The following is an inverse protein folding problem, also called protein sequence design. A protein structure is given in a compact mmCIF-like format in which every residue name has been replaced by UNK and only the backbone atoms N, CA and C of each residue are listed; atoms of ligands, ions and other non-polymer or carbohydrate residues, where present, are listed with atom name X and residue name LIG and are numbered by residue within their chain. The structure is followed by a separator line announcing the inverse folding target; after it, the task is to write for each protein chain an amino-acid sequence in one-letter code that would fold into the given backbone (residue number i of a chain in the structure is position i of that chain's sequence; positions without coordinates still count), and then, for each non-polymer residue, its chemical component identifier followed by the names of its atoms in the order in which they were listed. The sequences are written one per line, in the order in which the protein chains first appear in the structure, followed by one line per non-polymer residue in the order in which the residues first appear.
data_IF_753297262556
#
_entry.id   IF_753297262556
#
_cell.length_a   1.000
_cell.length_b   1.000
_cell.length_c   1.000
_cell.angle_alpha   90.00
_cell.angle_beta   90.00
_cell.angle_gamma   90.00
#
_symmetry.space_group_name_H-M   'P 1'
#
loop_
_entity.id
_entity.type
_entity.pdbx_description
1 polymer ?
#
# COMPACT_ATOMS: atom_id res chain seq x y z
N UNK A 1 60.84 -16.52 -62.85
CA UNK A 1 59.50 -17.95 -63.04
C UNK A 1 59.24 -17.87 -61.18
N UNK A 2 58.20 -17.71 -61.32
CA UNK A 2 57.74 -17.80 -60.22
C UNK A 2 57.64 -19.33 -59.41
N UNK A 3 56.77 -20.33 -58.72
CA UNK A 3 55.99 -20.45 -58.27
C UNK A 3 54.70 -19.91 -56.28
N UNK A 4 53.79 -19.77 -56.80
CA UNK A 4 53.17 -19.39 -55.87
C UNK A 4 53.12 -20.38 -54.54
N UNK A 5 52.90 -19.72 -53.43
CA UNK A 5 52.34 -20.59 -52.04
C UNK A 5 51.26 -20.40 -51.49
N UNK A 6 50.85 -21.23 -51.41
CA UNK A 6 49.03 -21.33 -50.62
C UNK A 6 48.73 -21.15 -49.51
N UNK A 7 48.19 -20.07 -49.23
CA UNK A 7 48.18 -19.82 -47.82
C UNK A 7 46.20 -20.49 -47.23
N UNK A 8 46.57 -21.18 -46.47
CA UNK A 8 45.98 -21.67 -45.70
C UNK A 8 45.18 -20.95 -44.80
N UNK A 9 44.24 -20.50 -44.90
CA UNK A 9 43.27 -19.97 -43.69
C UNK A 9 42.41 -20.29 -43.11
N UNK A 10 42.59 -21.49 -41.56
CA UNK A 10 42.12 -21.24 -40.95
C UNK A 10 40.72 -20.67 -39.95
N UNK A 11 39.66 -20.98 -40.48
CA UNK A 11 38.67 -20.23 -39.73
C UNK A 11 38.69 -20.32 -38.04
N UNK A 12 39.08 -19.29 -37.72
CA UNK A 12 38.48 -19.66 -36.30
C UNK A 12 37.21 -19.03 -35.85
N UNK A 13 36.57 -20.04 -35.68
CA UNK A 13 35.03 -19.84 -35.37
C UNK A 13 34.97 -18.37 -33.80
N UNK A 14 34.74 -17.57 -33.93
CA UNK A 14 33.93 -16.73 -32.75
C UNK A 14 32.78 -17.20 -32.24
N UNK A 15 33.17 -17.82 -31.24
CA UNK A 15 31.59 -18.57 -30.46
C UNK A 15 31.15 -17.10 -29.37
N UNK A 16 30.84 -16.46 -30.04
CA UNK A 16 30.02 -15.36 -29.30
C UNK A 16 29.33 -15.72 -28.13
N UNK A 17 29.51 -16.40 -27.11
CA UNK A 17 28.64 -16.84 -25.78
C UNK A 17 27.84 -15.48 -25.79
N UNK A 18 26.75 -15.73 -26.16
CA UNK A 18 25.69 -13.91 -25.80
C UNK A 18 25.40 -14.46 -24.68
N UNK A 19 26.67 -13.56 -23.34
CA UNK A 19 26.00 -13.03 -22.13
C UNK A 19 24.52 -12.88 -21.39
N UNK A 20 23.42 -13.63 -21.36
CA UNK A 20 22.80 -12.61 -21.27
C UNK A 20 22.81 -11.91 -19.81
N UNK A 21 22.69 -10.78 -19.77
CA UNK A 21 22.94 -9.98 -18.51
C UNK A 21 21.36 -10.28 -17.78
N UNK A 22 21.80 -10.78 -16.76
CA UNK A 22 20.17 -11.33 -16.08
C UNK A 22 20.09 -9.68 -15.68
N UNK A 23 19.58 -9.34 -15.76
CA UNK A 23 19.19 -7.39 -15.34
C UNK A 23 18.22 -7.90 -13.96
N UNK A 24 19.10 -7.93 -12.81
CA UNK A 24 18.48 -8.35 -11.33
C UNK A 24 17.82 -6.78 -11.16
N UNK A 25 15.85 -7.20 -11.30
CA UNK A 25 15.87 -6.19 -10.77
C UNK A 25 15.29 -5.50 -9.55
N UNK A 26 16.30 -4.68 -9.46
CA UNK A 26 16.76 -4.30 -8.02
C UNK A 26 15.70 -3.49 -7.87
N UNK A 27 14.35 -3.83 -6.61
CA UNK A 27 13.64 -3.32 -5.94
C UNK A 27 13.68 -2.60 -4.79
N UNK A 28 13.99 -1.32 -4.60
CA UNK A 28 14.48 -0.83 -3.35
C UNK A 28 13.83 -1.34 -2.39
N UNK A 29 13.99 -1.54 -1.06
CA UNK A 29 13.18 -2.44 -0.08
C UNK A 29 12.33 -1.09 0.38
N UNK A 30 10.84 -1.72 -0.22
CA UNK A 30 9.95 -0.62 0.71
C UNK A 30 9.74 -0.57 2.06
N UNK A 31 10.06 0.38 2.42
CA UNK A 31 10.11 1.10 3.77
C UNK A 31 8.60 0.56 4.54
N UNK A 32 8.89 -0.09 5.48
CA UNK A 32 7.58 -0.35 6.10
C UNK A 32 6.58 1.08 6.28
N UNK A 33 5.17 0.55 5.64
CA UNK A 33 4.76 1.96 6.37
C UNK A 33 4.23 1.58 8.07
N UNK A 34 4.16 2.49 8.77
CA UNK A 34 3.28 3.23 9.41
C UNK A 34 2.63 2.07 10.32
N UNK A 35 2.92 1.86 11.44
CA UNK A 35 2.14 1.12 12.71
C UNK A 35 0.85 1.46 13.14
N UNK A 36 0.70 2.78 12.87
CA UNK A 36 -0.30 3.66 13.89
C UNK A 36 -1.95 3.28 12.71
N UNK A 37 -2.97 2.85 13.66
CA UNK A 37 -4.40 2.62 13.18
C UNK A 37 -5.44 3.27 14.04
N UNK A 38 -6.07 3.76 13.24
CA UNK A 38 -7.79 4.13 14.58
C UNK A 38 -8.33 2.62 15.11
N UNK A 39 -8.76 3.29 16.28
CA UNK A 39 -9.85 1.88 16.65
C UNK A 39 -10.94 1.35 15.23
N UNK A 40 -11.65 2.18 14.21
CA UNK A 40 -12.36 1.81 13.60
C UNK A 40 -11.54 1.12 12.14
N UNK A 41 -10.21 1.91 11.77
CA UNK A 41 -9.34 1.20 10.67
C UNK A 41 -9.14 -0.29 11.59
N UNK A 42 -8.62 -0.40 12.67
CA UNK A 42 -8.41 -1.85 13.09
C UNK A 42 -9.55 -2.66 13.24
N UNK A 43 -10.94 -2.22 13.39
CA UNK A 43 -11.87 -2.61 13.77
C UNK A 43 -12.57 -3.17 12.05
N UNK A 44 -12.23 -2.62 10.69
CA UNK A 44 -12.70 -3.00 9.40
C UNK A 44 -11.79 -4.27 8.98
N UNK A 45 -9.96 -3.84 9.37
CA UNK A 45 -9.15 -4.69 9.20
C UNK A 45 -9.57 -6.19 10.23
N UNK A 46 -10.15 -6.68 11.33
CA UNK A 46 -10.21 -7.54 11.99
C UNK A 46 -11.64 -8.58 11.28
N UNK A 47 -12.80 -7.38 11.34
CA UNK A 47 -14.08 -7.81 10.06
C UNK A 47 -13.51 -8.30 9.21
N UNK A 48 -12.59 -7.75 8.39
CA UNK A 48 -12.07 -8.73 6.78
C UNK A 48 -11.56 -9.86 7.19
N UNK A 49 -10.64 -9.94 7.89
CA UNK A 49 -9.91 -10.60 7.85
C UNK A 49 -10.76 -12.18 8.71
N UNK A 50 -11.90 -12.31 9.52
CA UNK A 50 -12.94 -12.89 10.36
C UNK A 50 -13.62 -13.16 8.55
N UNK A 51 -14.13 -12.23 7.57
CA UNK A 51 -14.82 -12.64 6.83
C UNK A 51 -14.04 -13.35 6.14
N UNK A 52 -13.14 -13.14 5.37
CA UNK A 52 -12.15 -14.14 5.02
C UNK A 52 -11.72 -15.74 5.46
N UNK A 53 -11.30 -15.66 6.60
CA UNK A 53 -11.22 -16.97 7.53
C UNK A 53 -12.24 -18.05 7.99
N UNK A 54 -13.56 -17.32 8.32
CA UNK A 54 -14.08 -18.06 8.83
C UNK A 54 -15.74 -18.30 7.51
N UNK A 55 -16.15 -17.41 6.71
CA UNK A 55 -17.02 -17.32 5.54
C UNK A 55 -16.57 -17.68 4.42
N UNK A 56 -15.77 -16.94 3.34
CA UNK A 56 -15.49 -17.26 2.16
C UNK A 56 -14.72 -18.14 2.12
N UNK A 57 -13.65 -18.40 3.29
CA UNK A 57 -12.36 -19.66 2.93
C UNK A 57 -13.27 -20.66 2.63
N UNK A 58 -13.52 -21.49 4.06
CA UNK A 58 -14.67 -22.64 3.43
C UNK A 58 -15.52 -22.99 2.76
N UNK A 59 -16.34 -21.80 2.10
CA UNK A 59 -17.44 -22.02 1.19
C UNK A 59 -16.45 -22.22 -0.71
N UNK A 60 -15.14 -21.19 -0.48
CA UNK A 60 -14.02 -21.65 -1.83
C UNK A 60 -13.66 -23.12 -1.71
N UNK A 61 -13.31 -23.49 -0.25
CA UNK A 61 -12.44 -24.73 -0.47
C UNK A 61 -13.71 -26.26 -0.57
N UNK A 62 -15.05 -25.93 -0.05
CA UNK A 62 -15.60 -26.79 -0.69
C UNK A 62 -15.93 -26.58 -1.98
N UNK A 63 -16.20 -26.06 -2.93
CA UNK A 63 -16.42 -25.43 -4.17
C UNK A 63 -15.40 -26.29 -5.06
N UNK A 64 -14.15 -26.22 -4.46
CA UNK A 64 -12.98 -26.60 -5.18
C UNK A 64 -13.11 -27.69 -4.99
N UNK A 65 -13.75 -28.51 -3.74
CA UNK A 65 -13.30 -30.26 -3.41
C UNK A 65 -14.29 -30.64 -4.42
N UNK A 66 -15.72 -29.87 -4.20
CA UNK A 66 -17.08 -30.20 -5.22
C UNK A 66 -16.46 -30.55 -7.01
N UNK A 67 -16.34 -29.53 -7.77
CA UNK A 67 -15.23 -29.00 -8.95
C UNK A 67 -14.25 -30.26 -9.05
N UNK A 68 -13.44 -30.52 -8.04
CA UNK A 68 -12.57 -31.61 -7.84
C UNK A 68 -13.14 -33.02 -8.45
N UNK A 69 -13.66 -33.50 -7.76
CA UNK A 69 -14.73 -34.63 -7.60
C UNK A 69 -15.68 -35.24 -9.44
N UNK A 70 -15.59 -33.84 -9.89
CA UNK A 70 -16.31 -33.97 -11.71
C UNK A 70 -15.98 -34.34 -12.49
N UNK A 71 -14.21 -34.72 -12.42
CA UNK A 71 -13.59 -35.22 -13.75
C UNK A 71 -12.32 -34.85 -13.74
N UNK A 72 -11.99 -34.72 -14.76
CA UNK A 72 -10.54 -34.09 -15.52
C UNK A 72 -10.34 -33.01 -14.67
N UNK A 73 -9.10 -32.22 -13.82
CA UNK A 73 -9.31 -31.12 -13.21
C UNK A 73 -7.99 -30.35 -14.34
N UNK A 74 -7.47 -30.67 -15.14
CA UNK A 74 -6.88 -30.11 -15.97
C UNK A 74 -7.72 -29.36 -16.41
N UNK A 75 -9.00 -29.69 -16.85
CA UNK A 75 -9.72 -28.76 -18.07
C UNK A 75 -11.39 -27.97 -17.30
N UNK A 76 -11.00 -28.70 -15.93
CA UNK A 76 -12.40 -28.04 -14.89
C UNK A 76 -11.61 -26.28 -14.35
N UNK A 77 -12.60 -25.27 -15.40
CA UNK A 77 -12.49 -24.40 -15.44
C UNK A 77 -12.91 -23.78 -13.77
N UNK A 78 -13.67 -24.15 -13.23
CA UNK A 78 -13.71 -24.18 -12.25
C UNK A 78 -13.00 -24.25 -10.63
N UNK A 79 -12.55 -25.53 -11.13
CA UNK A 79 -11.80 -25.94 -10.08
C UNK A 79 -10.21 -25.28 -10.34
N UNK A 80 -9.71 -24.85 -11.27
CA UNK A 80 -8.43 -24.05 -11.92
C UNK A 80 -8.81 -22.45 -10.69
N UNK A 81 -9.90 -21.77 -11.36
CA UNK A 81 -10.03 -20.70 -10.59
C UNK A 81 -10.78 -20.62 -8.94
N UNK A 82 -11.54 -21.54 -8.77
CA UNK A 82 -11.20 -21.51 -6.84
C UNK A 82 -10.06 -22.06 -6.44
N UNK A 83 -8.92 -22.61 -6.94
CA UNK A 83 -7.69 -22.98 -6.56
C UNK A 83 -6.57 -20.99 -6.38
N UNK A 84 -6.96 -20.24 -7.65
CA UNK A 84 -6.48 -19.51 -7.53
C UNK A 84 -7.07 -18.35 -6.46
N UNK A 85 -8.57 -18.61 -6.45
CA UNK A 85 -8.89 -17.56 -5.51
C UNK A 85 -8.99 -17.70 -3.72
N UNK A 86 -8.57 -19.25 -3.65
CA UNK A 86 -7.91 -19.60 -2.29
C UNK A 86 -6.18 -19.08 -1.47
N UNK A 87 -5.98 -19.05 -3.05
CA UNK A 87 -4.66 -18.77 -2.98
C UNK A 87 -4.60 -17.24 -2.52
N UNK A 88 -5.06 -16.50 -3.42
CA UNK A 88 -5.60 -15.14 -2.90
C UNK A 88 -6.28 -14.88 -1.43
N UNK A 89 -7.26 -15.67 -1.07
CA UNK A 89 -7.54 -15.73 0.19
C UNK A 89 -6.47 -15.88 1.37
N UNK A 90 -5.50 -17.12 1.00
CA UNK A 90 -4.38 -17.46 1.83
C UNK A 90 -3.83 -16.34 1.88
N UNK A 91 -3.41 -15.70 0.61
CA UNK A 91 -1.83 -15.06 0.74
C UNK A 91 -2.52 -13.19 1.52
N UNK A 92 -4.01 -13.03 1.09
CA UNK A 92 -4.66 -11.72 1.96
C UNK A 92 -4.99 -11.78 3.83
N UNK A 93 -5.45 -12.92 3.81
CA UNK A 93 -5.72 -13.65 5.40
C UNK A 93 -3.94 -13.77 6.28
N UNK A 94 -3.00 -13.85 5.72
CA UNK A 94 -1.22 -14.18 6.03
C UNK A 94 -0.32 -12.14 6.17
N UNK A 95 -1.39 -11.67 5.20
CA UNK A 95 -1.36 -10.16 5.57
C UNK A 95 -1.83 -9.42 6.49
N UNK A 96 -2.97 -9.88 6.88
CA UNK A 96 -3.82 -9.27 7.83
C UNK A 96 -3.50 -9.36 9.27
N UNK A 97 -3.36 -10.63 9.71
CA UNK A 97 -2.94 -11.08 10.29
C UNK A 97 -1.17 -10.50 11.24
N UNK A 98 -0.42 -10.83 10.53
CA UNK A 98 0.85 -10.21 10.09
C UNK A 98 0.62 -8.74 10.46
N UNK A 99 0.02 -7.77 9.92
CA UNK A 99 0.07 -6.34 9.51
C UNK A 99 -1.15 -6.00 11.49
N UNK A 100 -2.06 -6.87 11.66
CA UNK A 100 -2.68 -6.53 12.92
C UNK A 100 -1.80 -6.46 14.21
N UNK A 101 -1.20 -7.89 14.47
CA UNK A 101 -0.23 -8.13 15.34
C UNK A 101 0.80 -6.82 15.11
N UNK A 102 1.25 -6.23 14.50
CA UNK A 102 2.16 -4.84 14.27
C UNK A 102 2.09 -3.75 14.65
N UNK A 103 0.31 -3.52 14.57
CA UNK A 103 -0.08 -2.74 14.78
C UNK A 103 -0.15 -1.98 16.01
N UNK A 104 -0.22 -0.81 15.91
CA UNK A 104 -0.56 0.27 17.68
C UNK A 104 -1.95 0.93 17.34
N UNK A 105 -2.83 0.70 17.84
CA UNK A 105 -4.42 1.13 17.62
C UNK A 105 -4.43 2.53 18.60
N UNK A 106 -4.60 3.92 18.16
CA UNK A 106 -4.29 5.17 18.95
C UNK A 106 -5.65 5.49 18.85
N UNK A 107 -6.71 5.78 19.86
CA UNK A 107 -7.71 6.39 19.74
C UNK A 107 -7.52 8.26 19.76
N UNK A 108 -7.47 8.71 18.49
CA UNK A 108 -7.38 10.37 18.71
C UNK A 108 -8.34 11.12 19.70
N UNK A 109 -9.56 10.82 19.90
CA UNK A 109 -9.87 11.30 20.75
C UNK A 109 -9.65 10.83 22.89
N UNK A 110 -9.38 10.02 22.67
CA UNK A 110 -8.57 9.49 24.43
C UNK A 110 -7.73 10.35 24.52
N UNK A 111 -6.74 10.84 23.64
CA UNK A 111 -5.20 11.55 24.13
C UNK A 111 -5.54 13.58 24.07
N UNK A 112 -7.12 13.49 23.62
CA UNK A 112 -7.48 15.08 24.15
C UNK A 112 -7.09 15.64 25.35
N UNK A 113 -6.62 16.70 25.57
CA UNK A 113 -6.02 17.46 27.07
C UNK A 113 -4.34 17.11 27.38
N UNK A 114 -4.15 15.70 26.75
CA UNK A 114 -2.76 15.45 26.73
C UNK A 114 -1.61 15.80 25.64
N UNK A 115 -2.19 16.46 24.62
CA UNK A 115 -1.55 17.35 23.52
C UNK A 115 -1.67 18.36 23.68
N UNK A 116 -0.72 19.34 22.85
CA UNK A 116 -1.20 20.55 21.92
C UNK A 116 -2.27 20.49 20.92
N UNK A 117 -3.58 20.92 21.29
CA UNK A 117 -4.60 21.07 20.50
C UNK A 117 -4.38 21.72 18.87
N UNK A 118 -3.87 22.36 18.74
CA UNK A 118 -3.30 23.15 17.77
C UNK A 118 -2.45 22.45 17.08
N UNK A 119 -1.83 21.25 17.41
CA UNK A 119 -0.27 21.10 16.58
C UNK A 119 -1.29 19.50 15.92
N UNK A 120 -0.56 19.10 14.66
CA UNK A 120 -1.34 18.37 14.04
C UNK A 120 -0.68 16.99 14.20
N UNK A 121 -1.05 15.61 14.69
CA UNK A 121 -0.64 14.46 15.34
C UNK A 121 -1.40 13.30 14.37
N UNK A 122 -1.43 12.04 14.86
CA UNK A 122 -2.15 11.17 14.12
C UNK A 122 -3.86 11.10 14.64
N UNK A 123 -4.63 10.82 13.47
CA UNK A 123 -6.01 11.26 13.89
C UNK A 123 -6.43 12.09 13.67
N UNK A 124 -5.41 13.54 13.74
CA UNK A 124 -6.19 15.03 13.71
C UNK A 124 -6.77 15.18 12.78
N UNK A 125 -7.98 16.29 12.45
CA UNK A 125 -8.73 16.93 11.17
C UNK A 125 -7.85 17.52 11.16
N UNK A 126 -7.46 18.59 10.02
CA UNK A 126 -6.54 19.41 9.49
C UNK A 126 -7.07 20.27 8.32
N UNK A 127 -7.70 21.18 8.55
CA UNK A 127 -8.12 22.01 7.51
C UNK A 127 -6.95 22.91 6.36
N UNK A 128 -6.90 22.74 5.68
CA UNK A 128 -6.01 23.37 4.24
C UNK A 128 -6.56 24.22 3.70
N UNK A 129 -6.16 25.81 3.51
CA UNK A 129 -6.15 26.64 2.56
C UNK A 129 -5.39 26.40 1.49
N UNK A 130 -5.99 26.25 0.40
CA UNK A 130 -4.95 25.64 -0.73
C UNK A 130 -4.81 26.96 -1.73
N UNK A 131 -3.76 27.08 -2.83
CA UNK A 131 -3.45 28.39 -3.50
C UNK A 131 -4.75 28.58 -4.83
N UNK A 132 -5.73 27.81 -4.83
CA UNK A 132 -7.15 28.44 -5.21
C UNK A 132 -7.76 28.59 -4.55
N UNK A 133 -7.60 29.44 -3.32
CA UNK A 133 -8.28 29.52 -2.52
C UNK A 133 -9.23 28.95 -1.72
N UNK A 134 -9.61 27.63 -2.11
CA UNK A 134 -10.27 26.15 -2.08
C UNK A 134 -9.85 25.90 0.01
N UNK A 135 -10.78 25.51 0.88
CA UNK A 135 -10.70 25.00 2.35
C UNK A 135 -11.36 23.57 1.92
N UNK A 136 -10.06 22.61 2.64
CA UNK A 136 -10.54 21.37 2.50
C UNK A 136 -10.26 20.56 3.76
N UNK A 137 -11.06 19.42 4.39
CA UNK A 137 -10.92 19.03 5.78
C UNK A 137 -9.84 17.90 4.85
N UNK A 138 -9.23 16.75 5.92
CA UNK A 138 -8.52 15.99 5.35
C UNK A 138 -7.98 15.43 7.14
N UNK A 139 -8.50 14.05 7.24
CA UNK A 139 -8.31 13.37 8.84
C UNK A 139 -6.36 12.61 8.51
N UNK A 140 -5.98 13.27 9.44
CA UNK A 140 -4.52 12.31 9.12
C UNK A 140 -4.51 11.18 9.49
N UNK A 141 -4.30 9.82 8.46
CA UNK A 141 -4.26 8.12 9.12
C UNK A 141 -3.71 7.56 8.72
N UNK A 142 -3.63 6.16 9.19
CA UNK A 142 -2.73 5.17 9.17
C UNK A 142 -3.08 5.01 7.59
N UNK A 143 -1.70 4.16 7.01
CA UNK A 143 -1.35 3.90 5.60
C UNK A 143 -2.58 2.46 5.27
N UNK A 144 -3.39 2.20 6.47
CA UNK A 144 -4.18 0.87 5.73
C UNK A 144 -5.85 1.84 5.84
N UNK A 145 -5.87 3.13 6.00
CA UNK A 145 -7.36 3.40 6.33
C UNK A 145 -7.51 5.24 5.30
N UNK A 146 -6.85 5.15 4.62
CA UNK A 146 -7.02 6.13 3.33
C UNK A 146 -7.92 6.02 2.78
N UNK A 147 -8.55 5.04 2.62
CA UNK A 147 -9.46 4.34 1.70
C UNK A 147 -10.61 4.30 1.92
N UNK A 148 -10.98 4.63 3.52
CA UNK A 148 -11.91 4.75 3.93
C UNK A 148 -12.95 5.41 4.04
N UNK A 149 -12.27 7.33 3.77
CA UNK A 149 -13.28 8.10 3.11
C UNK A 149 -12.58 8.98 2.18
N UNK A 150 -12.86 9.89 1.57
CA UNK A 150 -12.52 10.41 0.48
C UNK A 150 -11.11 11.68 0.97
N UNK A 151 -11.37 12.03 2.17
CA UNK A 151 -11.03 13.04 3.39
C UNK A 151 -9.66 12.33 3.34
N UNK A 152 -9.76 11.20 3.84
CA UNK A 152 -8.72 10.49 4.66
C UNK A 152 -7.50 10.21 3.91
N UNK A 153 -6.75 10.95 4.68
CA UNK A 153 -5.08 11.26 4.48
C UNK A 153 -3.76 10.31 4.75
N UNK A 154 -3.16 9.24 4.15
CA UNK A 154 -2.32 8.68 5.04
C UNK A 154 -0.97 9.25 5.44
N UNK A 155 -0.71 9.21 6.65
CA UNK A 155 0.74 9.80 7.13
C UNK A 155 1.67 9.45 6.88
N UNK A 156 1.87 8.79 5.87
CA UNK A 156 2.99 8.36 5.19
C UNK A 156 2.69 8.84 3.83
N UNK A 157 2.11 9.49 3.30
CA UNK A 157 2.05 10.21 2.26
C UNK A 157 2.73 11.34 2.15
N UNK A 158 3.14 12.04 1.33
CA UNK A 158 3.99 13.39 1.22
C UNK A 158 3.44 14.37 1.99
N UNK A 159 1.82 14.58 1.42
CA UNK A 159 1.08 15.56 2.34
C UNK A 159 1.13 15.58 3.98
N UNK A 160 0.93 14.12 4.51
CA UNK A 160 0.48 13.59 5.57
C UNK A 160 2.07 13.50 6.57
N UNK A 161 3.40 13.31 5.90
CA UNK A 161 4.57 13.83 5.96
C UNK A 161 4.44 15.36 6.80
N UNK A 162 4.13 16.30 5.59
CA UNK A 162 4.81 17.21 6.04
C UNK A 162 3.82 18.13 6.90
N UNK A 163 2.42 17.75 7.33
CA UNK A 163 1.28 17.83 8.33
C UNK A 163 1.59 17.80 9.87
N UNK A 164 2.55 16.67 10.03
CA UNK A 164 3.24 16.02 11.19
C UNK A 164 3.84 16.90 11.97
N UNK A 165 3.57 16.97 13.14
CA UNK A 165 3.75 18.46 13.87
C UNK A 165 3.93 19.76 13.53
N UNK A 166 3.40 19.72 13.04
CA UNK A 166 2.80 21.36 12.34
C UNK A 166 1.65 21.89 12.93
N UNK A 167 1.70 23.31 12.93
CA UNK A 167 0.65 24.11 14.45
C UNK A 167 -0.41 24.44 13.28
N UNK A 168 -1.40 25.16 13.95
CA UNK A 168 -2.31 26.36 13.34
C UNK A 168 -1.36 27.12 12.58
N UNK A 169 -1.88 27.45 11.68
CA UNK A 169 -1.07 29.01 10.89
C UNK A 169 0.08 28.80 10.46
N UNK A 170 0.62 27.42 10.38
CA UNK A 170 2.01 27.17 9.98
C UNK A 170 1.64 26.78 7.91
N UNK A 171 2.41 27.52 7.25
CA UNK A 171 2.49 27.15 6.51
C UNK A 171 3.25 26.26 5.65
N UNK A 172 2.83 24.99 5.00
CA UNK A 172 3.87 23.80 4.56
C UNK A 172 3.94 24.08 3.14
N UNK A 173 4.68 23.57 2.35
CA UNK A 173 5.29 23.03 0.64
C UNK A 173 5.18 21.51 0.66
N UNK A 174 4.53 21.20 -0.09
CA UNK A 174 4.76 19.38 -0.39
C UNK A 174 4.38 19.61 -1.77
N UNK A 175 5.73 18.54 -2.36
CA UNK A 175 5.69 18.36 -3.45
C UNK A 175 4.80 16.69 -4.57
N UNK A 176 3.50 17.59 -4.96
CA UNK A 176 2.92 16.72 -5.62
C UNK A 176 3.15 16.25 -6.72
N UNK A 177 2.51 15.21 -7.55
CA UNK A 177 2.52 15.02 -9.13
C UNK A 177 2.26 15.93 -10.16
N UNK A 178 1.70 16.84 -9.45
CA UNK A 178 1.21 18.22 -10.23
C UNK A 178 2.15 19.16 -9.80
N UNK A 179 2.86 19.71 -9.38
CA UNK A 179 4.51 20.15 -8.39
C UNK A 179 4.16 20.49 -7.38
N UNK A 180 4.96 21.61 -7.32
CA UNK A 180 5.74 21.96 -5.66
C UNK A 180 3.99 22.77 -5.23
N UNK A 181 3.16 22.58 -4.14
CA UNK A 181 2.22 22.87 -3.61
C UNK A 181 2.16 23.71 -2.64
N UNK A 182 1.70 25.09 -1.66
CA UNK A 182 2.41 25.59 -0.69
C UNK A 182 0.83 25.81 -0.26
N UNK A 183 0.40 25.70 1.19
CA UNK A 183 -0.90 24.83 1.68
C UNK A 183 -0.38 25.42 3.37
N UNK A 184 -1.45 26.19 3.40
CA UNK A 184 -1.67 26.95 4.78
C UNK A 184 -2.62 25.91 5.84
N UNK A 185 -2.45 25.55 7.19
CA UNK A 185 -2.93 25.23 7.83
C UNK A 185 -4.21 25.98 8.82
N UNK A 186 -5.08 26.01 8.29
CA UNK A 186 -6.16 26.88 8.86
C UNK A 186 -7.10 26.98 10.37
N UNK A 187 -7.23 24.90 10.59
CA UNK A 187 -7.56 24.92 11.36
C UNK A 187 -7.14 22.84 11.99
N UNK A 188 -7.15 23.01 12.87
CA UNK A 188 -6.77 21.70 13.61
C UNK A 188 -7.62 21.12 14.68
N UNK A 189 -8.28 20.20 14.48
CA UNK A 189 -9.64 19.16 15.15
C UNK A 189 -8.91 17.54 15.47
N UNK A 190 -9.64 17.53 16.74
CA UNK A 190 -9.57 15.88 17.04
C UNK A 190 -11.22 15.83 17.37
N UNK A 191 -11.84 14.03 17.23
CA UNK A 191 -12.77 13.94 17.38
C UNK A 191 -13.37 13.24 16.23
N UNK A 192 -15.21 13.84 16.38
CA UNK A 192 -15.65 13.54 14.84
C UNK A 192 -15.24 14.85 13.88
N UNK A 193 -15.80 14.39 12.84
CA UNK A 193 -15.56 15.44 11.55
C UNK A 193 -16.27 16.52 11.54
N UNK A 194 -15.48 17.46 11.45
CA UNK A 194 -15.94 18.67 11.67
C UNK A 194 -16.94 19.02 10.59
N UNK A 195 -18.14 19.70 10.82
CA UNK A 195 -18.95 20.63 9.47
C UNK A 195 -18.56 21.51 8.82
#
# INVERSE_FOLDING_TARGET
MAPAAVGNRSQIGRNTRRVQRIVSRYRPPVRPGSQYITPEGAARLRSELDRLWLEERPRVTQAVSEAAAQGDRSENAEYTYGKKRLHEIDRRVRFLRKRLEGMTVVDPAAQLGRRDAARVYFGAWVRLLHADGELRWYRVVGPDEFDMAEDYLSMDSPLGRSLLGKRLDDEITVELPTGAATLNIVDVHYGARPG
#
